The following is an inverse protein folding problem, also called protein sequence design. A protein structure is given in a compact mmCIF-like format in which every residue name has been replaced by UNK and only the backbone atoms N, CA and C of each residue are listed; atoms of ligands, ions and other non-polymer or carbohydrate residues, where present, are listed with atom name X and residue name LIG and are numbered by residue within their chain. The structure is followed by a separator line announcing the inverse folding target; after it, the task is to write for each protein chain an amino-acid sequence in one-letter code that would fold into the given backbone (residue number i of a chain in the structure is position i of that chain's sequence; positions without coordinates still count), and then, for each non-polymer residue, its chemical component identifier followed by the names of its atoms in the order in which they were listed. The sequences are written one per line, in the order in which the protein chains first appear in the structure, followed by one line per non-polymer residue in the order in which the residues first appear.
data_IF_351873462986
#
_entry.id   IF_351873462986
#
_cell.length_a   1.000
_cell.length_b   1.000
_cell.length_c   1.000
_cell.angle_alpha   90.00
_cell.angle_beta   90.00
_cell.angle_gamma   90.00
#
_symmetry.space_group_name_H-M   'P 1'
#
loop_
_entity.id
_entity.type
_entity.pdbx_description
1 polymer ?
#
# COMPACT_ATOMS: atom_id res chain seq x y z
N UNK A 1 -8.60 5.41 -20.57
CA UNK A 1 -7.76 6.85 -20.38
C UNK A 1 -6.74 6.23 -19.64
N UNK A 2 -5.39 6.22 -19.81
CA UNK A 2 -4.30 5.45 -18.95
C UNK A 2 -4.09 6.76 -18.19
N UNK A 3 -4.67 7.55 -17.09
CA UNK A 3 -4.51 8.46 -16.35
C UNK A 3 -3.78 8.04 -15.33
N UNK A 4 -2.39 8.85 -14.93
CA UNK A 4 -1.35 8.63 -14.49
C UNK A 4 -1.78 8.65 -12.75
N UNK A 5 -1.12 7.85 -12.13
CA UNK A 5 -1.25 8.02 -10.72
C UNK A 5 -1.36 9.30 -10.02
N UNK A 6 -2.13 10.42 -9.24
CA UNK A 6 -1.99 11.50 -8.99
C UNK A 6 -1.29 11.26 -7.26
N UNK A 7 -0.49 12.12 -7.01
CA UNK A 7 0.31 11.72 -5.71
C UNK A 7 -0.10 13.16 -5.01
N UNK A 8 -0.60 13.62 -3.75
CA UNK A 8 -0.82 14.82 -2.48
C UNK A 8 -0.22 14.21 -1.60
N UNK A 9 1.20 15.09 -1.35
CA UNK A 9 1.94 14.79 0.26
C UNK A 9 1.45 15.81 1.26
N UNK A 10 1.19 15.48 2.24
CA UNK A 10 0.72 16.64 3.52
C UNK A 10 1.54 16.57 4.24
N UNK A 11 2.69 17.29 4.18
CA UNK A 11 4.22 17.61 5.16
C UNK A 11 3.46 18.03 6.56
N UNK A 12 2.67 18.06 7.07
CA UNK A 12 2.10 18.36 8.71
C UNK A 12 2.00 17.45 9.00
N UNK A 13 0.85 16.16 8.38
CA UNK A 13 0.63 14.72 8.92
C UNK A 13 1.34 14.15 8.38
N UNK A 14 2.52 14.20 7.98
CA UNK A 14 3.75 12.96 6.94
C UNK A 14 2.49 11.74 6.45
N UNK A 15 1.63 12.78 5.43
CA UNK A 15 0.49 11.54 4.69
C UNK A 15 0.71 11.90 3.06
N UNK A 16 1.39 10.13 2.74
CA UNK A 16 0.91 10.22 1.08
C UNK A 16 -0.38 9.75 1.01
N UNK A 17 -1.24 10.32 0.26
CA UNK A 17 -2.69 10.22 -0.83
C UNK A 17 -1.83 9.46 -2.20
N UNK A 18 -2.33 8.60 -2.76
CA UNK A 18 -2.34 8.27 -4.05
C UNK A 18 -3.14 7.66 -4.47
N UNK A 19 -3.63 8.64 -5.59
CA UNK A 19 -5.02 8.28 -6.58
C UNK A 19 -4.80 7.67 -7.26
N UNK A 20 -5.44 6.42 -7.69
CA UNK A 20 -4.97 5.43 -8.96
C UNK A 20 -6.35 6.08 -10.16
N UNK A 21 -7.53 6.67 -9.66
CA UNK A 21 -8.39 6.59 -10.12
C UNK A 21 -8.94 8.46 -10.01
N UNK A 22 -8.65 9.25 -10.08
CA UNK A 22 -9.07 10.62 -10.08
C UNK A 22 -10.64 10.70 -9.96
N UNK A 23 -10.86 10.78 -9.26
CA UNK A 23 -12.83 11.47 -9.58
C UNK A 23 -13.49 10.56 -8.96
N UNK A 24 -13.07 9.18 -9.13
CA UNK A 24 -14.21 7.87 -8.36
C UNK A 24 -13.96 8.14 -7.13
N UNK A 25 -15.39 7.33 -6.15
CA UNK A 25 -15.30 6.89 -5.38
C UNK A 25 -15.08 5.74 -4.83
N UNK A 26 -14.07 5.10 -4.00
CA UNK A 26 -13.87 3.59 -3.54
C UNK A 26 -15.27 3.51 -2.90
N UNK A 27 -15.44 2.15 -3.20
CA UNK A 27 -16.75 1.42 -2.12
C UNK A 27 -16.26 0.41 -0.92
N UNK A 28 -14.97 0.46 -0.75
CA UNK A 28 -14.09 -0.09 0.16
C UNK A 28 -12.90 0.50 0.79
N UNK A 29 -12.88 0.06 2.17
CA UNK A 29 -11.10 0.32 2.42
C UNK A 29 -10.65 -0.42 3.78
N UNK A 30 -9.48 -1.01 3.21
CA UNK A 30 -9.00 -1.81 4.18
C UNK A 30 -7.80 -1.16 4.53
N UNK A 31 -7.13 -0.88 5.61
CA UNK A 31 -6.47 -1.31 6.49
C UNK A 31 -5.22 -2.30 6.65
N UNK A 32 -4.60 -2.16 5.59
CA UNK A 32 -2.96 -3.18 5.47
C UNK A 32 -2.09 -3.17 7.06
N UNK A 33 -2.08 -2.33 7.64
CA UNK A 33 -1.50 -2.27 8.90
C UNK A 33 -1.78 -0.61 9.63
N UNK A 34 -1.44 -0.16 10.36
CA UNK A 34 -1.66 0.84 11.17
C UNK A 34 -1.11 2.41 10.39
N UNK A 35 -0.51 2.01 8.98
CA UNK A 35 -0.01 3.18 8.35
C UNK A 35 -0.54 3.00 7.23
N UNK A 36 -1.04 1.62 6.48
CA UNK A 36 -1.29 1.93 5.36
C UNK A 36 -2.76 1.74 5.24
N UNK A 37 -3.51 2.04 4.18
CA UNK A 37 -4.71 2.49 4.31
C UNK A 37 -5.07 1.94 2.66
N UNK A 38 -5.71 0.78 2.12
CA UNK A 38 -5.80 0.45 0.75
C UNK A 38 -7.60 1.03 0.26
N UNK A 39 -7.65 1.62 -0.21
CA UNK A 39 -8.88 2.04 -1.01
C UNK A 39 -9.43 1.47 -2.02
N UNK A 40 -10.67 0.86 -2.50
CA UNK A 40 -10.87 0.00 -3.60
C UNK A 40 -12.00 -0.03 -4.02
N UNK A 41 -12.36 -0.41 -5.67
CA UNK A 41 -14.13 -0.87 -5.74
C UNK A 41 -13.97 -1.96 -5.57
N UNK A 42 -15.08 -2.71 -4.78
CA UNK A 42 -15.28 -4.20 -4.41
C UNK A 42 -15.42 -4.72 -5.52
N UNK A 43 -16.45 -4.54 -6.57
CA UNK A 43 -16.79 -5.33 -7.28
C UNK A 43 -15.76 -5.07 -8.43
N UNK A 44 -15.59 -4.21 -8.72
CA UNK A 44 -14.40 -4.50 -9.53
C UNK A 44 -12.59 -5.38 -9.45
N UNK A 45 -12.72 -5.23 -8.33
CA UNK A 45 -11.29 -5.44 -7.40
C UNK A 45 -10.30 -4.88 -7.71
N UNK A 46 -10.78 -2.99 -7.71
CA UNK A 46 -9.51 -2.26 -8.73
C UNK A 46 -9.21 -1.62 -7.49
N UNK A 47 -8.13 -1.04 -7.42
CA UNK A 47 -7.23 0.02 -6.90
C UNK A 47 -7.97 1.24 -6.94
N UNK A 48 -8.65 2.12 -6.08
CA UNK A 48 -8.68 3.24 -6.46
C UNK A 48 -7.72 4.62 -5.93
N UNK A 49 -7.31 4.02 -4.79
CA UNK A 49 -6.37 5.12 -3.83
C UNK A 49 -5.36 4.38 -2.68
N UNK A 50 -4.69 4.63 -2.38
CA UNK A 50 -3.52 4.43 -1.49
C UNK A 50 -3.22 5.54 -0.50
N UNK A 51 -3.32 5.22 0.65
CA UNK A 51 -2.72 6.14 1.66
C UNK A 51 -1.56 5.75 2.87
N UNK A 52 -1.02 6.64 2.62
CA UNK A 52 0.75 5.88 3.66
C UNK A 52 0.88 6.94 4.40
N UNK A 53 0.26 6.75 5.42
CA UNK A 53 0.95 7.21 7.13
C UNK A 53 2.22 7.31 7.56
N UNK A 54 2.95 8.18 8.07
CA UNK A 54 4.37 8.09 8.70
C UNK A 54 5.40 7.96 7.48
N UNK A 55 4.63 8.78 6.37
CA UNK A 55 5.34 8.28 4.84
C UNK A 55 6.81 8.41 4.97
N UNK A 56 7.71 9.43 5.41
CA UNK A 56 8.93 9.85 5.70
C UNK A 56 9.76 8.59 6.16
N UNK A 57 8.80 8.11 7.37
CA UNK A 57 9.19 6.49 8.07
C UNK A 57 9.42 5.64 7.06
N UNK A 58 7.64 5.17 6.51
CA UNK A 58 8.06 4.06 5.44
C UNK A 58 8.66 4.35 4.48
N UNK A 59 9.09 5.09 3.57
CA UNK A 59 10.26 5.16 2.48
C UNK A 59 11.93 5.62 2.99
N UNK A 60 12.17 5.19 4.53
CA UNK A 60 13.38 5.05 5.15
C UNK A 60 14.12 3.87 4.31
N UNK A 61 15.79 4.26 4.00
CA UNK A 61 16.35 3.21 3.77
C UNK A 61 17.00 2.59 5.30
N UNK A 62 16.93 1.39 5.18
CA UNK A 62 18.08 0.46 6.28
C UNK A 62 19.41 0.17 5.45
N UNK A 63 20.06 -0.45 6.43
CA UNK A 63 21.25 -1.25 5.83
C UNK A 63 21.36 -2.31 4.42
N UNK A 64 19.91 -2.41 4.75
CA UNK A 64 19.37 -3.94 4.22
C UNK A 64 19.14 -3.61 2.81
N UNK A 65 18.62 -1.99 2.77
CA UNK A 65 17.35 -1.85 1.82
C UNK A 65 16.27 -0.98 2.14
N UNK A 66 15.34 -0.59 1.33
CA UNK A 66 14.27 -0.31 1.70
C UNK A 66 13.56 -0.82 3.38
N UNK A 67 12.51 0.49 3.92
CA UNK A 67 12.33 -0.37 5.27
C UNK A 67 11.15 -1.13 5.25
N UNK A 68 11.18 -2.55 5.29
CA UNK A 68 9.80 -3.69 5.74
C UNK A 68 8.67 -3.41 6.69
N UNK A 69 7.61 -3.45 6.67
CA UNK A 69 6.30 -3.61 7.55
C UNK A 69 5.43 -4.56 7.05
N UNK A 70 5.32 -5.20 8.56
CA UNK A 70 4.13 -6.35 8.22
C UNK A 70 3.28 -5.74 7.63
N UNK A 71 2.22 -6.96 6.55
CA UNK A 71 0.71 -6.63 6.48
C UNK A 71 -0.50 -7.29 7.52
N UNK A 72 0.16 -7.00 8.48
CA UNK A 72 -0.98 -7.59 9.43
C UNK A 72 -2.02 -7.27 9.54
N UNK A 73 -2.70 -6.31 8.65
CA UNK A 73 -4.55 -5.88 8.99
C UNK A 73 -4.95 -7.12 7.89
N UNK A 74 -4.55 -7.59 7.68
CA UNK A 74 -4.70 -8.95 5.97
C UNK A 74 -5.07 -10.46 7.40
N UNK A 75 -4.61 -10.19 8.60
CA UNK A 75 -5.56 -11.47 9.13
C UNK A 75 -6.58 -11.07 9.98
N UNK A 76 -6.79 -9.94 9.71
CA UNK A 76 -7.87 -9.02 10.40
C UNK A 76 -9.39 -9.55 9.58
N UNK A 77 -8.91 -9.54 8.14
CA UNK A 77 -10.09 -9.65 7.78
C UNK A 77 -10.44 -11.40 7.39
N UNK A 78 -12.14 -11.20 6.85
CA UNK A 78 -12.54 -12.64 6.17
C UNK A 78 -11.76 -13.12 5.01
N UNK A 79 -11.84 -14.33 5.33
CA UNK A 79 -10.69 -15.04 3.88
C UNK A 79 -10.86 -14.76 2.81
N UNK A 80 -12.25 -14.14 2.43
CA UNK A 80 -12.69 -13.76 0.59
C UNK A 80 -12.45 -12.57 0.80
N UNK A 81 -12.11 -11.66 1.44
CA UNK A 81 -11.03 -10.18 1.44
C UNK A 81 -10.00 -10.27 1.52
N UNK A 82 -9.27 -11.22 2.40
CA UNK A 82 -8.07 -11.03 2.35
C UNK A 82 -7.27 -11.70 0.64
N UNK A 83 -8.22 -12.83 0.31
CA UNK A 83 -8.03 -13.18 -0.95
C UNK A 83 -8.00 -11.68 -2.00
N UNK A 84 -9.17 -11.27 -2.01
CA UNK A 84 -9.50 -9.42 -3.13
C UNK A 84 -8.56 -8.66 -2.60
N UNK A 85 -8.22 -8.58 -1.80
CA UNK A 85 -6.91 -7.43 -1.33
C UNK A 85 -5.60 -7.91 -1.65
N UNK A 86 -5.38 -9.18 -1.45
CA UNK A 86 -4.04 -9.91 -2.01
C UNK A 86 -3.94 -9.58 -3.33
N UNK A 87 -4.72 -9.96 -4.50
CA UNK A 87 -5.39 -9.58 -5.92
C UNK A 87 -4.77 -8.19 -6.25
N UNK A 88 -5.40 -7.13 -5.19
CA UNK A 88 -5.27 -5.96 -5.70
C UNK A 88 -3.78 -5.29 -5.43
N UNK A 89 -3.25 -5.97 -4.27
CA UNK A 89 -1.40 -5.49 -3.74
C UNK A 89 -0.62 -5.92 -4.63
N UNK A 90 -0.83 -6.96 -5.33
CA UNK A 90 0.25 -7.94 -5.55
C UNK A 90 -0.01 -7.64 -7.24
N UNK A 91 -0.71 -6.94 -7.98
CA UNK A 91 -1.14 -6.35 -9.17
C UNK A 91 -0.77 -4.82 -9.66
N UNK A 92 -0.90 -4.49 -10.45
CA UNK A 92 -0.89 -3.17 -11.27
C UNK A 92 -2.19 -2.07 -11.17
N UNK A 93 -2.25 -0.90 -10.56
CA UNK A 93 -0.89 0.18 -10.39
C UNK A 93 -0.27 -0.45 -8.69
N UNK A 94 -0.99 -0.48 -8.10
CA UNK A 94 -0.57 -1.06 -7.14
C UNK A 94 0.98 -1.55 -6.58
N UNK A 95 1.29 -2.17 -7.14
CA UNK A 95 2.62 -3.28 -6.88
C UNK A 95 3.61 -2.28 -7.19
N UNK A 96 3.65 -1.31 -7.90
CA UNK A 96 4.29 -0.55 -8.85
C UNK A 96 4.95 0.59 -7.74
N UNK A 97 3.86 0.61 -6.29
CA UNK A 97 4.77 1.60 -4.87
C UNK A 97 4.67 0.89 -3.79
N UNK A 98 3.96 -0.21 -3.83
CA UNK A 98 3.94 -1.11 -2.52
C UNK A 98 4.40 -2.67 -3.27
N UNK A 99 6.02 -2.98 -2.96
CA UNK A 99 6.00 -4.40 -2.89
C UNK A 99 6.26 -5.73 -1.88
N UNK A 100 5.40 -6.33 -2.39
CA UNK A 100 5.04 -7.44 -1.29
C UNK A 100 5.92 -8.52 -1.48
N UNK A 101 6.09 -9.35 0.13
CA UNK A 101 7.19 -10.40 0.03
C UNK A 101 6.46 -11.10 1.05
N UNK A 102 7.06 -12.72 1.08
CA UNK A 102 6.94 -13.31 2.63
C UNK A 102 8.57 -13.10 3.29
N UNK A 103 8.08 -12.94 4.62
CA UNK A 103 9.23 -12.82 5.42
C UNK A 103 8.86 -14.04 6.26
N UNK A 104 9.71 -15.03 7.02
CA UNK A 104 10.06 -16.54 7.05
C UNK A 104 10.93 -16.38 8.31
N UNK A 105 10.69 -16.02 9.49
CA UNK A 105 12.00 -16.21 11.10
C UNK A 105 11.76 -17.60 11.31
N UNK A 106 11.22 -18.37 11.07
CA UNK A 106 11.49 -19.66 10.94
C UNK A 106 10.91 -20.50 9.91
N UNK A 107 10.86 -21.88 9.55
CA UNK A 107 10.66 -22.89 9.03
C UNK A 107 9.08 -23.07 8.49
N UNK A 108 8.28 -22.30 9.63
CA UNK A 108 6.80 -23.00 9.67
C UNK A 108 5.91 -21.75 9.65
N UNK A 109 6.44 -20.59 9.93
CA UNK A 109 5.94 -19.32 9.72
C UNK A 109 6.28 -18.00 9.04
N UNK A 110 5.64 -17.89 7.85
CA UNK A 110 5.59 -17.05 7.18
C UNK A 110 4.35 -15.46 7.68
N UNK A 111 5.33 -14.58 7.36
CA UNK A 111 4.38 -13.06 8.02
C UNK A 111 4.90 -12.74 6.18
N UNK A 112 3.50 -12.31 6.40
CA UNK A 112 3.39 -11.30 4.79
C UNK A 112 3.89 -9.99 5.05
N UNK A 113 4.73 -9.53 4.09
CA UNK A 113 5.48 -8.04 4.64
C UNK A 113 5.45 -7.41 3.53
N UNK A 114 5.86 -5.91 3.25
CA UNK A 114 5.77 -4.66 2.48
C UNK A 114 6.49 -3.52 2.76
N UNK A 115 7.27 -3.18 1.69
CA UNK A 115 7.90 -2.03 1.40
C UNK A 115 7.50 -1.05 1.05
N UNK A 116 7.84 0.25 0.84
CA UNK A 116 7.12 1.29 -0.03
C UNK A 116 8.15 1.94 -1.21
N UNK A 117 8.57 1.83 -2.28
CA UNK A 117 8.92 2.37 -3.07
C UNK A 117 8.76 3.16 -3.34
N UNK A 118 9.58 4.47 -3.42
CA UNK A 118 9.50 5.93 -3.02
C UNK A 118 9.29 6.09 -4.85
N UNK A 119 8.30 7.19 -4.83
CA UNK A 119 8.19 7.13 -5.76
C UNK A 119 8.37 8.31 -6.59
N UNK A 120 8.72 8.76 -7.92
CA UNK A 120 9.57 9.75 -8.91
C UNK A 120 8.96 10.80 -8.47
N UNK A 121 8.80 11.46 -7.86
CA UNK A 121 8.04 12.96 -7.23
C UNK A 121 9.45 13.73 -6.58
N UNK A 122 9.74 14.60 -6.78
CA UNK A 122 10.57 15.63 -6.52
C UNK A 122 9.48 16.29 -5.08
N UNK A 123 9.93 15.51 -4.25
CA UNK A 123 9.19 16.19 -3.03
C UNK A 123 10.66 16.87 -2.45
N UNK A 124 9.99 18.23 -3.07
CA UNK A 124 10.92 19.88 -2.11
C UNK A 124 11.30 19.73 -0.88
N UNK A 125 12.38 18.67 -0.22
CA UNK A 125 11.95 19.19 1.21
C UNK A 125 11.91 20.46 1.63
#
# INVERSE_FOLDING_TARGET
MNEYPIYSYDKEADVLYISFAPGEKATAAVELNDNVLLRFNRAEKRAIGLTLMDFSVLVQLTKFGPRNFPLSGLADLEPAWQDDVIEIITHAPVNQILKVAMYAPSTVELVPIASVEKPPISIAV
#
